data_IF_331791291217
#
_entry.id   IF_331791291217
#
_cell.length_a   1.000
_cell.length_b   1.000
_cell.length_c   1.000
_cell.angle_alpha   90.00
_cell.angle_beta   90.00
_cell.angle_gamma   90.00
#
_symmetry.space_group_name_H-M   'P 1'
#
loop_
_entity.id
_entity.type
_entity.pdbx_description
1 polymer ?
#
# COMPACT_ATOMS: atom_id res chain seq x y z
N UNK A 1 7.02 -13.47 -6.21
CA UNK A 1 6.57 -12.53 -5.08
C UNK A 1 7.24 -11.55 -4.83
N UNK A 2 5.57 -10.46 -4.65
CA UNK A 2 6.32 -9.33 -3.60
C UNK A 2 5.29 -8.77 -3.10
N UNK A 3 5.64 -9.10 -1.71
CA UNK A 3 4.19 -8.67 -0.35
C UNK A 3 4.63 -7.05 0.00
N UNK A 4 3.80 -6.61 1.05
CA UNK A 4 3.76 -5.51 0.89
C UNK A 4 4.59 -4.63 2.39
N UNK A 5 5.02 -5.98 3.34
CA UNK A 5 6.61 -5.78 3.99
C UNK A 5 7.80 -6.81 3.50
N UNK A 6 7.55 -7.48 2.55
CA UNK A 6 8.51 -7.28 2.21
C UNK A 6 9.89 -6.75 1.22
N UNK A 7 11.06 -6.76 1.96
CA UNK A 7 12.57 -6.21 1.64
C UNK A 7 13.14 -7.04 0.10
N UNK A 8 12.63 -8.45 -0.22
CA UNK A 8 13.66 -9.08 -1.35
C UNK A 8 12.25 -9.20 -2.30
N UNK A 9 12.90 -9.52 -3.19
CA UNK A 9 11.87 -9.56 -4.55
C UNK A 9 11.98 -11.70 -4.59
N UNK A 10 10.66 -12.28 -4.36
CA UNK A 10 10.47 -13.67 -4.66
C UNK A 10 10.82 -13.82 -6.20
N UNK A 11 11.53 -14.65 -6.07
CA UNK A 11 11.91 -15.28 -7.80
C UNK A 11 11.04 -15.35 -8.57
N UNK A 12 10.97 -15.47 -9.80
CA UNK A 12 9.90 -15.81 -10.80
C UNK A 12 9.07 -17.10 -10.29
N UNK A 13 7.72 -16.66 -10.59
CA UNK A 13 7.03 -18.10 -9.83
C UNK A 13 6.32 -18.01 -11.09
N UNK A 14 6.31 -19.43 -10.75
CA UNK A 14 5.57 -20.20 -12.13
C UNK A 14 4.28 -19.91 -12.47
N UNK A 15 3.66 -20.07 -13.74
CA UNK A 15 2.16 -19.43 -13.57
C UNK A 15 1.23 -21.00 -12.87
N UNK A 16 1.75 -22.41 -13.29
CA UNK A 16 0.88 -22.97 -12.36
C UNK A 16 1.22 -23.04 -11.34
N UNK A 17 1.99 -22.34 -10.57
CA UNK A 17 2.02 -22.38 -8.32
C UNK A 17 0.62 -21.36 -8.39
N UNK A 18 0.23 -19.91 -9.32
CA UNK A 18 -0.35 -19.48 -8.70
C UNK A 18 -2.18 -20.50 -8.67
N UNK A 19 -2.30 -20.20 -7.65
CA UNK A 19 -3.29 -20.97 -7.15
C UNK A 19 -5.16 -19.90 -7.57
N UNK A 20 -4.63 -18.54 -7.30
CA UNK A 20 -6.29 -17.83 -7.00
C UNK A 20 -4.99 -16.29 -7.36
N UNK A 21 -6.33 -15.27 -7.82
CA UNK A 21 -5.51 -13.64 -8.00
C UNK A 21 -6.87 -13.33 -7.54
N UNK A 22 -6.63 -12.11 -6.67
CA UNK A 22 -7.94 -11.14 -5.67
C UNK A 22 -8.40 -10.27 -7.02
N UNK A 23 -9.79 -10.76 -7.04
CA UNK A 23 -10.82 -9.46 -7.70
C UNK A 23 -10.88 -8.39 -7.30
N UNK A 24 -10.96 -8.19 -5.66
CA UNK A 24 -12.04 -7.29 -5.08
C UNK A 24 -11.81 -7.80 -3.81
N UNK A 25 -11.57 -6.65 -3.19
CA UNK A 25 -11.51 -6.56 -2.03
C UNK A 25 -12.18 -5.80 -0.86
N UNK A 26 -12.98 -6.60 0.31
CA UNK A 26 -14.28 -5.73 1.23
C UNK A 26 -13.59 -5.65 2.27
N UNK A 27 -13.67 -4.23 2.64
CA UNK A 27 -13.13 -3.94 3.59
C UNK A 27 -14.25 -2.79 4.47
N UNK A 28 -14.62 -3.12 5.91
CA UNK A 28 -15.62 -1.99 6.59
C UNK A 28 -16.99 -2.07 5.65
N UNK A 29 -17.37 -3.37 5.18
CA UNK A 29 -18.75 -3.13 4.93
C UNK A 29 -18.93 -2.54 2.95
N UNK A 30 -17.89 -2.04 2.72
CA UNK A 30 -17.26 -1.80 1.09
C UNK A 30 -16.44 -2.66 0.28
N UNK A 31 -17.16 -2.61 -1.19
CA UNK A 31 -16.42 -3.58 -1.73
C UNK A 31 -15.65 -2.97 -2.51
N UNK A 32 -14.13 -3.10 -2.95
CA UNK A 32 -13.01 -2.35 -3.23
C UNK A 32 -13.00 -3.20 -4.24
N UNK A 33 -13.23 -2.91 -5.99
CA UNK A 33 -12.88 -3.83 -7.33
C UNK A 33 -11.45 -3.69 -7.59
N UNK A 34 -10.77 -4.82 -7.51
CA UNK A 34 -9.17 -4.34 -7.94
C UNK A 34 -8.81 -3.82 -9.18
N UNK A 35 -9.90 -3.54 -10.24
CA UNK A 35 -9.47 -3.19 -11.20
C UNK A 35 -10.03 -1.57 -11.71
N UNK A 36 -10.55 -0.95 -10.30
CA UNK A 36 -10.72 0.26 -9.81
C UNK A 36 -9.15 1.36 -10.24
N UNK A 37 -9.71 2.23 -11.05
CA UNK A 37 -8.73 3.02 -11.55
C UNK A 37 -8.15 3.84 -9.90
N UNK A 38 -8.66 4.25 -9.06
CA UNK A 38 -8.07 4.68 -7.92
C UNK A 38 -7.41 4.00 -7.32
N UNK A 39 -7.83 2.66 -7.02
CA UNK A 39 -7.15 1.86 -6.45
C UNK A 39 -5.78 1.27 -6.93
N UNK A 40 -5.84 0.94 -8.32
CA UNK A 40 -4.40 0.88 -8.90
C UNK A 40 -2.98 1.72 -9.28
N UNK A 41 -4.13 3.16 -9.33
CA UNK A 41 -3.14 4.33 -8.98
C UNK A 41 -2.35 4.27 -7.86
N UNK A 42 -3.25 3.75 -6.48
CA UNK A 42 -2.26 3.74 -5.19
C UNK A 42 -1.33 2.83 -5.31
N UNK A 43 -1.84 1.52 -5.78
CA UNK A 43 -1.20 -0.06 -5.74
C UNK A 43 0.37 0.58 -6.60
N UNK A 44 -0.04 1.22 -7.98
CA UNK A 44 1.68 1.44 -8.69
C UNK A 44 2.22 2.60 -7.68
N UNK A 45 1.97 3.16 -7.00
CA UNK A 45 2.40 4.21 -6.57
C UNK A 45 2.97 4.00 -4.86
N UNK A 46 2.42 3.09 -4.91
CA UNK A 46 2.85 2.05 -3.63
C UNK A 46 4.02 1.14 -3.67
N UNK A 47 3.98 0.70 -5.03
CA UNK A 47 4.88 0.09 -5.91
C UNK A 47 6.50 0.69 -6.39
N UNK A 48 6.05 2.46 -6.55
CA UNK A 48 7.13 2.90 -6.66
C UNK A 48 7.70 3.87 -5.61
N UNK A 49 6.79 3.53 -4.57
CA UNK A 49 7.85 3.96 -3.33
C UNK A 49 8.54 2.67 -2.72
N UNK A 50 8.80 1.74 -2.92
CA UNK A 50 8.79 0.32 -2.43
C UNK A 50 10.91 1.25 -1.88
N UNK A 51 11.71 2.06 -2.45
CA UNK A 51 12.92 2.30 -1.84
C UNK A 51 12.62 2.96 -0.67
N UNK A 52 11.46 3.72 -0.17
CA UNK A 52 11.04 4.42 0.60
C UNK A 52 10.34 3.78 1.70
N UNK A 53 9.73 2.69 1.82
CA UNK A 53 8.82 1.68 2.60
C UNK A 53 9.52 1.49 3.99
N UNK A 54 11.13 1.33 4.36
CA UNK A 54 11.27 1.96 5.32
C UNK A 54 11.53 2.73 6.18
N UNK A 55 11.69 3.98 5.58
CA UNK A 55 11.30 5.34 6.00
C UNK A 55 9.53 5.63 5.93
N UNK A 56 9.11 5.49 5.52
CA UNK A 56 7.78 5.23 5.58
C UNK A 56 6.75 4.92 6.84
N UNK A 57 7.26 3.36 6.91
CA UNK A 57 6.52 2.56 8.05
C UNK A 57 7.39 3.20 9.28
N UNK A 58 9.09 4.17 9.67
CA UNK A 58 9.49 4.58 10.39
C UNK A 58 8.59 5.43 10.53
N UNK A 59 8.16 6.37 9.79
CA UNK A 59 7.39 7.77 10.05
C UNK A 59 5.78 7.31 10.59
N UNK A 60 5.59 6.09 9.45
CA UNK A 60 3.64 6.08 10.30
C UNK A 60 3.73 4.91 11.51
N UNK A 61 4.67 4.29 11.89
CA UNK A 61 5.12 3.74 13.45
C UNK A 61 5.24 4.97 14.71
N UNK A 62 5.84 5.83 13.88
CA UNK A 62 6.66 6.76 15.06
C UNK A 62 4.90 7.79 14.96
N UNK A 63 3.87 7.30 15.98
CA UNK A 63 2.58 7.83 16.61
C UNK A 63 3.02 9.60 16.57
N UNK A 64 3.62 10.27 17.64
CA UNK A 64 3.45 11.46 17.61
C UNK A 64 3.84 12.26 16.50
N UNK A 65 5.34 11.80 15.47
CA UNK A 65 5.52 12.41 14.11
C UNK A 65 4.19 12.12 13.13
N UNK A 66 3.43 11.31 13.15
CA UNK A 66 2.84 11.20 12.07
C UNK A 66 1.52 11.90 12.26
N UNK A 67 1.14 12.17 13.62
CA UNK A 67 0.12 12.38 14.09
C UNK A 67 0.68 14.34 13.86
N UNK A 68 1.78 14.66 13.86
CA UNK A 68 2.20 16.01 13.48
C UNK A 68 2.08 16.27 11.97
N UNK A 69 2.54 15.64 11.13
CA UNK A 69 2.22 15.52 9.66
C UNK A 69 0.72 15.80 9.22
N UNK A 70 -0.12 14.90 9.78
CA UNK A 70 -1.25 15.07 9.23
C UNK A 70 -1.96 15.80 9.86
N UNK A 71 -2.02 16.57 11.22
CA UNK A 71 -2.09 18.02 11.83
C UNK A 71 -1.53 19.50 10.69
N UNK A 72 -0.73 19.40 10.26
CA UNK A 72 0.11 20.40 9.54
C UNK A 72 -0.63 20.55 7.99
N UNK A 73 -0.77 18.72 7.35
CA UNK A 73 -1.24 19.00 5.87
C UNK A 73 -2.87 19.27 6.08
N UNK A 74 -3.35 19.07 7.35
CA UNK A 74 -4.97 19.39 7.47
C UNK A 74 -5.73 20.83 8.01
N UNK A 75 -4.31 20.99 8.62
CA UNK A 75 -4.38 22.59 9.43
C UNK A 75 -5.01 23.95 7.93
N UNK A 76 -4.77 23.48 6.66
CA UNK A 76 -4.52 24.41 6.02
C UNK A 76 -5.89 24.53 5.38
N UNK A 77 -6.92 23.95 5.05
CA UNK A 77 -8.87 23.67 4.82
C UNK A 77 -9.59 24.03 6.11
N UNK A 78 -9.58 24.71 6.58
CA UNK A 78 -10.05 25.79 7.71
C UNK A 78 -10.16 27.15 6.84
#
# INVERSE_FOLDING_TARGET
MLGDAQTWIEGPIEKENVLAVVTTIMRKGKSIECRNQGYQFIVELWLLLRPLRPLIMKIVCNKPFFAKIMNTFFKGKT
#
